data_IF_919993073175
#
_entry.id   IF_919993073175
#
_cell.length_a   1.000
_cell.length_b   1.000
_cell.length_c   1.000
_cell.angle_alpha   90.00
_cell.angle_beta   90.00
_cell.angle_gamma   90.00
#
_symmetry.space_group_name_H-M   'P 1'
#
loop_
_entity.id
_entity.type
_entity.pdbx_description
1 polymer ?
#
# COMPACT_ATOMS: atom_id res chain seq x y z
N UNK A 1 7.22 -6.63 -11.03
CA UNK A 1 6.39 -5.54 -10.54
C UNK A 1 6.37 -6.25 -8.90
N UNK A 2 5.74 -7.13 -8.52
CA UNK A 2 4.87 -7.60 -7.75
C UNK A 2 6.16 -8.28 -6.52
N UNK A 3 6.98 -9.36 -7.50
CA UNK A 3 7.98 -9.42 -6.98
C UNK A 3 8.98 -8.52 -6.10
N UNK A 4 9.20 -7.61 -6.65
CA UNK A 4 9.95 -6.23 -6.06
C UNK A 4 9.27 -6.01 -4.71
N UNK A 5 7.98 -5.82 -4.79
CA UNK A 5 7.02 -5.25 -4.24
C UNK A 5 7.07 -6.14 -2.77
N UNK A 6 6.96 -7.40 -3.06
CA UNK A 6 7.10 -8.31 -1.76
C UNK A 6 8.28 -8.92 -1.52
N UNK A 7 9.88 -8.30 -2.07
CA UNK A 7 10.79 -7.73 -1.60
C UNK A 7 11.13 -7.11 -0.80
N UNK A 8 10.26 -6.18 -1.00
CA UNK A 8 10.91 -4.91 -0.20
C UNK A 8 9.57 -4.93 1.20
N UNK A 9 8.67 -5.54 0.83
CA UNK A 9 7.65 -5.69 1.93
C UNK A 9 8.56 -6.68 3.53
N UNK A 10 9.12 -7.78 2.50
CA UNK A 10 9.97 -8.60 3.33
C UNK A 10 10.52 -8.11 4.06
N UNK A 11 11.62 -7.06 3.96
CA UNK A 11 12.95 -6.12 4.05
C UNK A 11 12.13 -5.59 5.17
N UNK A 12 11.42 -4.81 4.95
CA UNK A 12 10.41 -3.40 5.88
C UNK A 12 10.19 -4.37 7.38
N UNK A 13 9.73 -5.62 6.57
CA UNK A 13 9.62 -6.53 8.25
C UNK A 13 10.32 -7.15 8.94
N UNK A 14 11.39 -7.84 8.04
CA UNK A 14 12.26 -8.46 8.58
C UNK A 14 12.98 -7.60 9.48
N UNK A 15 13.70 -6.33 9.09
CA UNK A 15 15.13 -5.70 9.28
C UNK A 15 14.57 -4.59 9.62
N UNK A 16 13.03 -4.09 9.52
CA UNK A 16 12.88 -2.52 10.03
C UNK A 16 12.21 -2.18 11.00
N UNK A 17 11.39 -3.98 11.44
CA UNK A 17 10.36 -3.81 12.12
C UNK A 17 9.06 -3.14 12.31
N UNK A 18 9.45 -2.68 10.89
CA UNK A 18 7.39 -1.57 10.12
C UNK A 18 6.49 -2.38 10.82
N UNK A 19 5.96 -1.63 11.58
CA UNK A 19 4.23 -1.91 11.94
C UNK A 19 3.32 -1.81 11.09
N UNK A 20 3.67 -0.53 9.80
CA UNK A 20 2.66 -0.05 8.73
C UNK A 20 3.44 0.13 7.64
N UNK A 21 2.77 -0.66 6.43
CA UNK A 21 3.46 -0.42 5.06
C UNK A 21 2.25 0.19 4.21
N UNK A 22 2.58 1.46 3.30
CA UNK A 22 1.98 1.76 2.90
C UNK A 22 2.11 1.85 1.09
N UNK A 23 1.23 1.42 -0.04
CA UNK A 23 1.49 1.76 -1.16
C UNK A 23 0.25 3.16 -1.61
N UNK A 24 0.88 4.09 -2.19
CA UNK A 24 0.39 5.33 -2.19
C UNK A 24 0.17 5.17 -4.34
N UNK A 25 -1.11 5.24 -4.63
CA UNK A 25 -0.60 6.03 -6.00
C UNK A 25 -2.58 6.28 -6.27
N UNK A 26 -1.99 7.50 -7.47
CA UNK A 26 -3.43 7.95 -8.19
C UNK A 26 -4.52 6.75 -8.65
N UNK A 27 -5.99 6.98 -8.20
CA UNK A 27 -6.73 6.18 -8.32
C UNK A 27 -6.84 5.85 -9.59
N UNK A 28 -6.74 6.65 -10.80
CA UNK A 28 -6.34 6.30 -12.40
C UNK A 28 -5.69 5.26 -12.55
N UNK A 29 -4.60 5.21 -11.65
CA UNK A 29 -3.55 4.13 -12.43
C UNK A 29 -3.79 2.89 -11.44
N UNK A 30 -4.62 1.76 -12.43
CA UNK A 30 -5.45 0.86 -12.41
C UNK A 30 -4.19 -0.51 -12.38
N UNK A 31 -2.62 0.13 -13.19
CA UNK A 31 -1.71 -0.76 -12.67
C UNK A 31 -1.15 -1.18 -11.59
N UNK A 32 -0.73 -0.50 -10.76
CA UNK A 32 -0.45 0.03 -9.59
C UNK A 32 -1.24 -0.49 -9.03
N UNK A 33 -2.39 -0.18 -8.65
CA UNK A 33 -3.67 -0.41 -7.50
C UNK A 33 -3.78 -2.37 -7.67
N UNK A 34 -3.74 -2.55 -9.04
CA UNK A 34 -3.60 -4.10 -8.96
C UNK A 34 -2.08 -5.12 -8.63
N UNK A 35 -0.98 -4.51 -8.70
CA UNK A 35 -0.08 -4.62 -8.40
C UNK A 35 -0.17 -4.87 -6.47
N UNK A 36 -0.93 -3.55 -6.13
CA UNK A 36 -1.17 -3.60 -4.24
C UNK A 36 -1.88 -4.81 -4.36
N UNK A 37 -3.01 -4.94 -4.80
CA UNK A 37 -3.98 -5.85 -4.40
C UNK A 37 -3.41 -7.05 -4.88
N UNK A 38 -2.44 -7.40 -5.38
CA UNK A 38 -2.17 -8.68 -5.59
C UNK A 38 -0.81 -9.18 -4.92
N UNK A 39 -0.27 -8.05 -4.08
CA UNK A 39 0.58 -8.17 -3.17
C UNK A 39 -0.17 -8.12 -1.72
N UNK A 40 -1.13 -8.20 -1.82
CA UNK A 40 -2.12 -8.23 -0.56
C UNK A 40 -2.46 -7.26 0.52
N UNK A 41 -2.16 -6.00 0.17
CA UNK A 41 -2.31 -5.01 0.35
C UNK A 41 -3.95 -4.74 0.09
N UNK A 42 -4.40 -4.30 1.62
CA UNK A 42 -5.94 -3.60 1.28
C UNK A 42 -6.35 -2.31 1.05
N UNK A 43 -7.22 -1.60 0.43
CA UNK A 43 -7.41 -0.22 0.15
C UNK A 43 -7.93 0.25 1.24
N UNK A 44 -7.31 1.05 2.27
CA UNK A 44 -7.91 1.56 3.43
C UNK A 44 -7.99 2.54 3.57
N UNK A 45 -8.03 3.41 2.60
CA UNK A 45 -8.38 4.82 2.19
C UNK A 45 -8.53 5.58 0.79
N UNK A 46 -9.09 6.25 0.14
CA UNK A 46 -8.93 7.23 -0.89
C UNK A 46 -9.18 8.71 -0.33
N UNK A 47 -7.77 9.66 -0.37
CA UNK A 47 -8.09 10.89 0.16
C UNK A 47 -8.51 11.44 -1.24
N UNK A 48 -9.58 12.40 -1.09
CA UNK A 48 -9.61 13.68 -1.86
C UNK A 48 -8.59 14.63 -2.15
N UNK A 49 -8.29 14.89 -3.11
CA UNK A 49 -7.31 15.92 -3.83
C UNK A 49 -5.76 16.19 -2.75
N UNK A 50 -5.86 14.83 -2.19
CA UNK A 50 -4.40 14.76 -1.49
C UNK A 50 -2.92 15.03 -2.17
N UNK A 51 -3.36 15.36 -3.35
CA UNK A 51 -1.94 15.64 -4.05
C UNK A 51 -1.50 16.16 -5.03
N UNK A 52 -0.74 17.17 -5.79
CA UNK A 52 -0.50 17.50 -7.13
C UNK A 52 0.32 17.01 -7.65
N UNK A 53 -0.02 16.23 -9.36
CA UNK A 53 0.57 15.95 -10.40
C UNK A 53 0.82 16.88 -11.58
N UNK A 54 1.40 16.40 -12.34
CA UNK A 54 1.72 17.31 -13.32
C UNK A 54 0.39 17.85 -13.85
N UNK A 55 -0.90 17.20 -14.02
CA UNK A 55 -2.15 17.31 -14.50
C UNK A 55 -2.97 18.03 -13.48
N UNK A 56 -2.62 18.35 -12.16
CA UNK A 56 -3.14 19.37 -11.17
C UNK A 56 -3.52 18.49 -9.84
N UNK A 57 -4.09 18.72 -9.17
CA UNK A 57 -4.91 18.26 -7.91
C UNK A 57 -5.50 17.37 -8.12
N UNK A 58 -5.12 15.90 -7.21
CA UNK A 58 -5.52 14.27 -7.55
C UNK A 58 -5.39 13.87 -6.30
N UNK A 59 -6.47 13.06 -6.36
CA UNK A 59 -6.71 12.07 -4.83
C UNK A 59 -5.98 11.04 -4.95
N UNK A 60 -5.68 9.96 -3.89
CA UNK A 60 -4.74 9.31 -3.48
C UNK A 60 -4.99 7.98 -2.51
N UNK A 61 -4.83 7.06 -3.61
CA UNK A 61 -5.52 5.66 -2.96
C UNK A 61 -4.28 5.30 -1.79
N UNK A 62 -4.42 4.74 -0.91
CA UNK A 62 -3.36 4.39 0.65
C UNK A 62 -4.05 2.48 0.69
N UNK A 63 -3.18 2.19 0.27
CA UNK A 63 -3.16 0.81 0.32
C UNK A 63 -2.49 0.07 1.43
N UNK A 64 -2.91 -0.60 2.62
CA UNK A 64 -1.85 -0.95 3.46
C UNK A 64 -1.77 -2.00 4.26
N UNK A 65 -0.72 -2.58 4.49
CA UNK A 65 -0.22 -3.70 5.68
C UNK A 65 -0.20 -3.21 6.55
N UNK A 66 -0.49 -3.57 7.73
CA UNK A 66 0.32 -3.41 9.15
C UNK A 66 0.42 -4.83 9.95
N UNK A 67 1.11 -4.76 11.33
CA UNK A 67 1.46 -5.71 11.66
C UNK A 67 0.04 -6.10 13.05
N UNK A 68 0.16 -7.04 12.91
CA UNK A 68 -1.53 -8.30 12.93
C UNK A 68 -0.47 -8.40 14.72
N UNK A 69 -1.46 -8.95 15.43
CA UNK A 69 -1.03 -9.55 17.51
C UNK A 69 -0.25 -10.26 17.12
N UNK A 70 -0.76 -11.37 15.89
CA UNK A 70 0.37 -12.67 15.92
C UNK A 70 1.65 -11.76 14.94
N UNK A 71 2.33 -10.90 14.60
CA UNK A 71 3.19 -10.57 14.17
C UNK A 71 3.42 -10.71 12.87
N UNK A 72 2.31 -11.11 12.00
CA UNK A 72 2.16 -11.24 10.37
C UNK A 72 2.20 -9.69 10.39
N UNK A 73 2.24 -10.04 9.10
CA UNK A 73 1.93 -8.35 8.47
C UNK A 73 0.60 -8.71 7.39
N UNK A 74 -0.80 -7.93 7.35
CA UNK A 74 -1.61 -8.36 6.67
C UNK A 74 -2.58 -6.98 6.95
N UNK A 75 -3.96 -7.04 6.90
CA UNK A 75 -4.98 -6.37 7.20
C UNK A 75 -6.06 -6.86 8.39
N UNK A 76 -6.77 -6.10 9.01
CA UNK A 76 -7.31 -6.14 9.83
C UNK A 76 -8.74 -6.05 9.22
N UNK A 77 -9.00 -7.29 8.58
CA UNK A 77 -10.50 -7.37 8.35
C UNK A 77 -11.39 -7.85 9.28
N UNK A 78 -12.83 -7.08 9.63
CA UNK A 78 -13.78 -7.63 10.67
C UNK A 78 -14.25 -9.66 9.82
#
# INVERSE_FOLDING_TARGET
>A
MTEAVNALTQFASDYLEANRLEIRCDPRNVASRKVAERCGYYLEAVLLKNYVNPTGLSDDCVYTKVRLDDGTLGYPID
#
